data_IF_153749765537
#
_entry.id   IF_153749765537
#
_cell.length_a   1.000
_cell.length_b   1.000
_cell.length_c   1.000
_cell.angle_alpha   90.00
_cell.angle_beta   90.00
_cell.angle_gamma   90.00
#
_symmetry.space_group_name_H-M   'P 1'
#
loop_
_entity.id
_entity.type
_entity.pdbx_description
1 polymer ?
#
# COMPACT_ATOMS: atom_id res chain seq x y z
N UNK A 1 -12.20 4.81 -11.01
CA UNK A 1 -12.29 5.33 -9.67
C UNK A 1 -12.43 7.27 -9.46
N UNK A 2 -13.31 7.56 -8.57
CA UNK A 2 -13.63 8.98 -8.29
C UNK A 2 -13.16 9.04 -6.83
N UNK A 3 -11.92 10.48 -6.87
CA UNK A 3 -12.16 10.70 -5.43
C UNK A 3 -11.75 12.52 -5.06
N UNK A 4 -12.21 12.93 -3.91
CA UNK A 4 -11.46 14.38 -3.56
C UNK A 4 -11.02 14.48 -2.96
N UNK A 5 -9.67 15.08 -2.53
CA UNK A 5 -8.66 15.81 -2.08
C UNK A 5 -9.05 16.65 -1.39
N UNK A 6 -8.61 17.40 0.25
CA UNK A 6 -8.74 18.34 0.80
C UNK A 6 -7.17 19.20 0.55
N UNK A 7 -7.09 20.42 -0.16
CA UNK A 7 -6.18 20.70 -0.20
C UNK A 7 -6.32 22.04 0.87
N UNK A 8 -7.04 21.92 1.70
CA UNK A 8 -6.84 23.11 2.79
C UNK A 8 -7.06 24.55 2.39
N UNK A 9 -6.11 25.51 3.65
CA UNK A 9 -6.62 26.91 3.24
C UNK A 9 -5.06 27.36 3.00
N UNK A 10 -3.94 26.65 2.86
CA UNK A 10 -2.63 26.68 2.76
C UNK A 10 -1.90 26.45 1.81
N UNK A 11 -0.93 27.50 0.56
CA UNK A 11 -0.63 27.05 -0.12
C UNK A 11 0.55 25.83 0.28
N UNK A 12 0.47 24.90 0.86
CA UNK A 12 1.30 23.75 0.56
C UNK A 12 0.84 22.78 -0.14
N UNK A 13 1.63 22.14 -0.91
CA UNK A 13 0.96 20.77 -1.99
C UNK A 13 0.51 19.52 -1.16
N UNK A 14 -0.95 19.64 -1.25
CA UNK A 14 -1.56 18.12 -0.34
C UNK A 14 -1.22 17.14 -1.52
N UNK A 15 -0.35 17.02 -2.07
CA UNK A 15 -0.02 16.15 -3.10
C UNK A 15 0.54 14.63 -2.97
N UNK A 16 0.73 14.39 -1.79
CA UNK A 16 1.60 13.71 -1.75
C UNK A 16 0.55 11.76 -1.72
N UNK A 17 -0.33 12.51 -0.76
CA UNK A 17 -1.79 11.35 -0.26
C UNK A 17 -1.83 11.15 -1.95
N UNK A 18 -2.72 11.95 -2.45
CA UNK A 18 -4.07 11.94 -3.38
C UNK A 18 -2.65 11.31 -4.82
N UNK A 19 -1.78 11.51 -5.19
CA UNK A 19 -1.23 11.37 -6.10
C UNK A 19 -0.65 9.92 -6.19
N UNK A 20 -0.01 9.67 -4.96
CA UNK A 20 0.39 8.21 -4.58
C UNK A 20 -0.92 7.24 -4.36
N UNK A 21 -2.17 7.98 -4.25
CA UNK A 21 -3.00 6.44 -4.09
C UNK A 21 -3.66 6.34 -5.65
N UNK A 22 -3.32 7.49 -6.06
CA UNK A 22 -3.13 7.00 -7.86
C UNK A 22 -2.57 6.30 -8.45
N UNK A 23 -1.07 6.40 -8.25
CA UNK A 23 0.07 5.84 -8.49
C UNK A 23 0.20 4.18 -8.10
N UNK A 24 -0.24 3.96 -7.16
CA UNK A 24 -0.20 2.78 -6.49
C UNK A 24 -1.64 2.26 -6.22
N UNK A 25 -2.56 2.52 -7.09
CA UNK A 25 -3.92 1.70 -6.78
C UNK A 25 -3.94 0.23 -7.23
N UNK A 26 -3.16 -0.15 -8.12
CA UNK A 26 -3.32 -1.54 -8.72
C UNK A 26 -2.42 -2.49 -7.94
N UNK A 27 -1.46 -1.98 -6.97
CA UNK A 27 -0.64 -2.76 -6.23
C UNK A 27 -0.11 -4.03 -6.79
N UNK A 28 -0.46 -4.86 -6.31
CA UNK A 28 0.46 -5.96 -6.70
C UNK A 28 -0.43 -6.76 -7.74
N UNK A 29 -1.44 -6.02 -8.24
CA UNK A 29 -2.84 -6.85 -9.19
C UNK A 29 -2.25 -6.82 -10.18
N UNK A 30 -2.33 -7.75 -11.60
CA UNK A 30 -1.85 -7.50 -12.76
C UNK A 30 -3.61 -6.48 -13.62
N UNK A 31 -3.33 -5.18 -14.05
CA UNK A 31 -4.64 -4.71 -14.17
C UNK A 31 -4.53 -4.15 -15.32
N UNK A 32 -5.28 -4.23 -16.70
CA UNK A 32 -4.46 -4.05 -18.15
C UNK A 32 -4.90 -2.49 -17.99
N UNK A 33 -5.87 -2.24 -17.74
CA UNK A 33 -6.49 -0.34 -17.60
C UNK A 33 -7.01 -0.17 -16.69
N UNK A 34 -6.78 0.92 -15.96
CA UNK A 34 -7.62 2.02 -15.24
C UNK A 34 -7.61 3.26 -15.59
N UNK A 35 -9.35 4.10 -14.91
CA UNK A 35 -9.55 5.47 -14.84
C UNK A 35 -9.75 5.79 -13.74
N UNK A 36 -8.92 7.05 -13.60
CA UNK A 36 -8.90 7.34 -12.01
C UNK A 36 -9.41 9.12 -12.29
N UNK A 37 -10.22 9.31 -11.65
CA UNK A 37 -10.94 11.27 -11.37
C UNK A 37 -10.41 11.28 -10.31
N UNK A 38 -9.31 12.19 -9.72
CA UNK A 38 -9.01 12.98 -8.79
C UNK A 38 -9.05 14.47 -8.90
N UNK A 39 -9.83 15.03 -7.48
CA UNK A 39 -10.03 16.23 -7.74
C UNK A 39 -10.01 16.69 -6.86
N UNK A 40 -8.87 17.95 -6.15
CA UNK A 40 -8.27 17.88 -5.46
C UNK A 40 -8.54 19.57 -5.20
N UNK A 41 -9.75 19.76 -3.81
CA UNK A 41 -10.18 21.41 -3.87
C UNK A 41 -9.51 21.74 -2.62
N UNK A 42 -9.55 23.76 -2.39
CA UNK A 42 -9.25 24.35 -1.63
C UNK A 42 -10.15 24.39 -0.81
N UNK A 43 -9.87 24.84 0.81
CA UNK A 43 -11.10 24.73 1.81
C UNK A 43 -10.67 25.83 2.85
N UNK A 44 -11.15 26.17 3.54
CA UNK A 44 -10.95 27.12 4.79
C UNK A 44 -10.95 26.28 5.93
N UNK A 45 -9.90 25.11 5.83
CA UNK A 45 -9.83 23.73 6.90
C UNK A 45 -8.32 23.65 6.62
N UNK A 46 -7.73 22.78 7.43
CA UNK A 46 -6.25 22.11 7.71
C UNK A 46 -6.38 21.25 6.26
N UNK A 47 -5.15 21.57 5.73
CA UNK A 47 -4.78 20.72 4.29
C UNK A 47 -4.59 19.30 5.06
N UNK A 48 -4.93 17.75 4.65
CA UNK A 48 -5.04 16.76 4.44
C UNK A 48 -3.21 16.55 4.59
N UNK A 49 -2.31 15.98 5.10
CA UNK A 49 -1.10 15.93 4.80
C UNK A 49 -0.26 14.56 4.43
N UNK A 50 0.57 14.20 4.47
CA UNK A 50 1.30 13.27 4.32
C UNK A 50 1.34 12.09 5.85
N UNK A 51 1.22 11.36 5.95
CA UNK A 51 0.54 10.22 7.09
C UNK A 51 1.77 8.86 6.62
N UNK A 52 2.13 8.52 7.72
CA UNK A 52 3.18 7.09 6.98
C UNK A 52 2.73 6.18 5.75
N UNK A 53 2.93 6.03 4.75
CA UNK A 53 2.67 5.56 3.69
C UNK A 53 2.29 6.53 2.83
N UNK A 54 1.42 7.62 3.29
CA UNK A 54 1.56 9.00 2.09
C UNK A 54 0.25 8.54 0.58
N UNK A 55 -0.40 8.25 0.89
CA UNK A 55 -1.67 7.97 0.17
C UNK A 55 -1.84 6.53 -0.81
N UNK A 56 -0.73 5.02 -0.74
CA UNK A 56 -0.29 4.16 -0.82
C UNK A 56 -1.49 3.22 0.25
N UNK A 57 -1.64 3.24 1.43
CA UNK A 57 -2.90 2.57 2.48
C UNK A 57 -4.65 3.11 1.65
N UNK A 58 -4.34 4.61 1.31
CA UNK A 58 -5.70 4.49 0.57
C UNK A 58 -6.20 3.98 -0.62
N UNK A 59 -4.94 4.01 -1.64
CA UNK A 59 -4.52 2.92 -2.84
C UNK A 59 -5.38 1.73 -2.60
N UNK A 60 -4.35 1.11 -1.86
CA UNK A 60 -4.65 -0.35 -1.34
C UNK A 60 -5.92 -0.65 -0.58
N UNK A 61 -6.61 0.54 0.12
CA UNK A 61 -8.07 0.11 0.85
C UNK A 61 -9.22 -0.16 -0.79
N UNK A 62 -8.82 1.26 -1.37
CA UNK A 62 -9.59 0.80 -2.74
C UNK A 62 -9.83 -0.31 -3.12
N UNK A 63 -8.38 -0.91 -4.32
CA UNK A 63 -8.18 -1.97 -4.30
C UNK A 63 -8.54 -3.34 -3.52
N UNK A 64 -8.80 -3.34 -2.79
CA UNK A 64 -8.88 -4.65 -2.04
C UNK A 64 -9.90 -4.73 -1.33
N UNK A 65 -10.90 -3.22 -1.13
CA UNK A 65 -12.63 -3.72 -0.62
C UNK A 65 -12.69 -4.08 -2.58
N UNK A 66 -12.52 -3.54 -3.29
CA UNK A 66 -13.02 -4.00 -5.15
C UNK A 66 -12.82 -5.36 -5.04
N UNK A 67 -11.55 -6.21 -4.53
CA UNK A 67 -11.33 -7.48 -4.85
C UNK A 67 -12.48 -8.04 -3.55
N UNK A 68 -12.60 -7.56 -2.55
CA UNK A 68 -13.63 -8.68 -1.60
C UNK A 68 -14.89 -8.30 -1.33
N UNK A 69 -15.57 -6.97 -2.80
CA UNK A 69 -16.85 -7.07 -3.14
C UNK A 69 -17.07 -7.63 -3.98
N UNK A 70 -16.21 -7.80 -5.41
CA UNK A 70 -16.11 -9.28 -6.52
C UNK A 70 -16.28 -10.70 -6.15
N UNK A 71 -15.60 -10.95 -4.33
CA UNK A 71 -15.25 -12.31 -4.61
C UNK A 71 -16.34 -12.58 -3.96
N UNK A 72 -17.51 -12.12 -3.04
CA UNK A 72 -18.73 -12.20 -2.47
C UNK A 72 -19.61 -11.93 -3.96
N UNK A 73 -19.59 -11.05 -4.47
CA UNK A 73 -21.14 -11.05 -5.91
C UNK A 73 -20.52 -12.39 -6.90
N UNK A 74 -18.80 -12.76 -7.25
CA UNK A 74 -18.88 -13.66 -8.00
C UNK A 74 -19.06 -15.61 -7.18
N UNK A 75 -18.66 -15.56 -5.91
CA UNK A 75 -19.23 -16.36 -5.15
C UNK A 75 -17.61 -17.28 -5.23
N UNK A 76 -16.61 -16.39 -5.29
CA UNK A 76 -15.03 -17.18 -5.42
C UNK A 76 -14.32 -16.62 -3.95
N UNK A 77 -13.85 -17.46 -3.88
CA UNK A 77 -13.14 -17.15 -2.48
C UNK A 77 -11.89 -16.39 -2.66
N UNK A 78 -12.02 -15.11 -1.73
CA UNK A 78 -11.09 -14.24 -1.95
C UNK A 78 -9.82 -13.97 -1.51
N UNK A 79 -9.18 -15.00 -1.25
CA UNK A 79 -7.66 -15.62 -1.19
C UNK A 79 -7.31 -16.63 -2.84
N UNK A 80 -8.24 -16.98 -3.40
CA UNK A 80 -8.13 -17.51 -4.91
C UNK A 80 -8.42 -16.47 -5.92
N UNK A 81 -9.07 -15.51 -5.56
CA UNK A 81 -9.34 -14.72 -6.31
C UNK A 81 -8.44 -13.11 -6.29
N UNK A 82 -7.35 -13.34 -5.46
CA UNK A 82 -6.27 -12.54 -5.19
C UNK A 82 -5.05 -13.22 -5.92
N UNK A 83 -5.01 -14.71 -5.78
CA UNK A 83 -4.28 -15.70 -6.30
C UNK A 83 -4.13 -15.48 -7.78
N UNK A 84 -5.09 -15.02 -8.26
CA UNK A 84 -5.81 -15.31 -9.80
C UNK A 84 -5.08 -14.00 -10.37
N UNK A 85 -5.27 -12.72 -9.66
CA UNK A 85 -5.15 -11.96 -10.29
C UNK A 85 -3.38 -10.88 -9.86
N UNK A 86 -2.55 -11.84 -8.96
CA UNK A 86 -1.38 -11.44 -8.81
C UNK A 86 -0.61 -11.28 -10.12
N UNK A 87 0.50 -10.42 -9.90
CA UNK A 87 1.33 -10.05 -10.83
C UNK A 87 2.30 -11.37 -11.13
N UNK A 88 2.35 -12.47 -11.86
CA UNK A 88 3.73 -13.27 -11.87
C UNK A 88 4.83 -13.24 -11.73
N UNK A 89 5.88 -13.84 -11.06
CA UNK A 89 7.69 -13.28 -11.42
C UNK A 89 7.82 -13.53 -12.72
N UNK A 90 7.05 -14.21 -13.64
CA UNK A 90 7.72 -14.32 -14.97
C UNK A 90 7.28 -13.05 -15.95
N UNK A 91 6.46 -12.35 -15.46
CA UNK A 91 5.96 -11.05 -16.16
C UNK A 91 6.72 -9.84 -15.65
N UNK A 92 7.51 -10.06 -14.86
CA UNK A 92 9.14 -8.68 -14.20
C UNK A 92 9.87 -8.58 -15.54
N UNK A 93 10.01 -7.42 -15.82
CA UNK A 93 9.53 -6.37 -15.45
C UNK A 93 8.59 -5.98 -15.59
N UNK A 94 7.36 -5.73 -14.80
CA UNK A 94 6.02 -5.09 -15.13
C UNK A 94 5.91 -3.39 -14.83
N UNK A 95 5.57 -3.31 -16.34
CA UNK A 95 4.55 -1.79 -16.49
C UNK A 95 3.45 -1.78 -15.66
N UNK A 96 2.54 -1.01 -15.03
CA UNK A 96 1.59 -0.61 -14.55
C UNK A 96 1.10 0.66 -15.45
N UNK A 97 -0.42 0.56 -15.32
CA UNK A 97 -1.37 1.41 -16.08
C UNK A 97 -0.59 2.88 -15.66
N UNK A 98 -0.15 3.17 -14.28
CA UNK A 98 -0.02 4.34 -13.69
C UNK A 98 1.25 4.41 -13.94
N UNK A 99 2.23 3.78 -14.75
CA UNK A 99 3.65 3.92 -15.18
C UNK A 99 4.85 3.51 -14.65
N UNK A 100 4.34 2.99 -13.12
CA UNK A 100 5.24 2.52 -12.02
C UNK A 100 5.86 1.35 -12.46
N UNK A 101 7.25 1.20 -12.67
CA UNK A 101 7.97 -0.21 -12.79
C UNK A 101 8.36 -1.07 -11.51
N UNK A 102 7.22 -2.18 -11.89
CA UNK A 102 8.16 -3.24 -11.04
C UNK A 102 9.13 -4.32 -11.28
N UNK A 103 10.74 -4.03 -11.06
CA UNK A 103 11.22 -4.97 -11.38
C UNK A 103 11.53 -6.21 -10.76
N UNK A 104 10.77 -6.32 -9.76
CA UNK A 104 10.87 -7.95 -9.10
C UNK A 104 9.45 -8.26 -7.97
N UNK A 105 8.96 -9.63 -7.79
CA UNK A 105 8.31 -10.15 -6.77
C UNK A 105 7.54 -11.22 -6.69
N UNK A 106 7.41 -11.65 -5.57
CA UNK A 106 7.01 -13.09 -5.23
C UNK A 106 5.40 -12.88 -4.58
N UNK A 107 4.77 -12.23 -4.68
CA UNK A 107 3.53 -12.02 -4.52
C UNK A 107 2.85 -12.86 -3.93
N UNK A 108 2.65 -14.30 -4.89
CA UNK A 108 1.84 -15.22 -4.53
C UNK A 108 2.29 -16.17 -3.24
N UNK A 109 3.81 -15.92 -3.35
CA UNK A 109 4.70 -16.97 -1.94
C UNK A 109 4.78 -16.09 -1.11
N UNK A 110 4.64 -14.60 -0.81
CA UNK A 110 4.47 -14.27 0.20
C UNK A 110 3.13 -13.95 0.73
N UNK A 111 1.74 -13.98 0.14
CA UNK A 111 0.77 -14.71 0.36
C UNK A 111 0.74 -15.67 1.01
N UNK A 112 0.97 -17.00 0.29
CA UNK A 112 0.86 -17.96 0.68
C UNK A 112 1.71 -18.24 2.25
N UNK A 113 2.72 -18.13 2.04
CA UNK A 113 3.57 -17.89 3.43
C UNK A 113 2.86 -17.04 4.72
N UNK A 114 2.63 -15.92 4.57
CA UNK A 114 1.57 -14.99 5.55
C UNK A 114 0.44 -15.62 5.84
N UNK A 115 -0.61 -16.72 5.25
CA UNK A 115 -1.31 -17.77 5.52
C UNK A 115 -1.26 -18.43 5.91
N UNK A 116 -0.36 -19.21 5.89
CA UNK A 116 0.32 -20.16 6.89
C UNK A 116 0.91 -19.61 8.05
N UNK A 117 1.61 -18.58 8.61
CA UNK A 117 2.21 -17.92 9.44
C UNK A 117 0.96 -17.37 10.34
N UNK A 118 -0.26 -17.13 9.82
CA UNK A 118 -0.94 -16.41 10.40
C UNK A 118 -2.51 -17.27 10.79
N UNK A 119 -1.95 -19.18 10.76
CA UNK A 119 -2.96 -19.78 10.64
C UNK A 119 -4.80 -19.57 10.26
N UNK A 120 -4.21 -19.22 8.69
CA UNK A 120 -5.66 -18.41 7.99
C UNK A 120 -6.47 -19.50 8.25
N UNK A 121 -6.50 -20.92 8.13
CA UNK A 121 -7.58 -21.88 7.85
C UNK A 121 -7.84 -22.04 9.50
N UNK A 122 -7.14 -22.37 10.10
CA UNK A 122 -7.99 -22.74 11.70
C UNK A 122 -8.84 -20.81 12.53
N UNK A 123 -9.08 -19.91 11.21
CA UNK A 123 -9.41 -19.28 12.09
C UNK A 123 -10.70 -19.09 12.57
N UNK A 124 -11.57 -20.33 12.10
CA UNK A 124 -12.95 -20.70 11.98
C UNK A 124 -12.91 -21.37 13.88
N UNK A 125 -12.35 -22.06 13.97
CA UNK A 125 -12.02 -22.89 15.19
C UNK A 125 -11.81 -21.57 16.56
N UNK A 126 -10.77 -20.14 16.45
CA UNK A 126 -10.35 -19.28 16.83
C UNK A 126 -11.91 -17.94 17.05
N UNK A 127 -12.82 -18.21 16.26
CA UNK A 127 -13.59 -17.62 16.03
C UNK A 127 -14.77 -18.62 16.70
N UNK A 128 -15.22 -18.98 17.04
CA UNK A 128 -16.02 -19.99 17.86
C UNK A 128 -16.23 -20.15 19.39
N UNK A 129 -14.50 -20.27 19.55
CA UNK A 129 -13.86 -20.05 20.63
C UNK A 129 -14.23 -18.33 21.33
N UNK A 130 -13.70 -17.40 20.64
CA UNK A 130 -14.05 -15.86 20.67
C UNK A 130 -15.69 -15.73 21.32
N UNK A 131 -16.35 -16.32 20.55
CA UNK A 131 -17.83 -16.19 20.42
C UNK A 131 -18.53 -16.90 22.30
N UNK A 132 -17.44 -18.07 22.38
CA UNK A 132 -17.99 -18.75 23.79
C UNK A 132 -17.67 -17.55 25.02
N UNK A 133 -16.68 -16.74 24.65
CA UNK A 133 -16.31 -15.67 25.61
C UNK A 133 -17.33 -14.35 25.19
N UNK A 134 -17.85 -14.21 24.68
CA UNK A 134 -18.88 -12.94 23.94
C UNK A 134 -18.33 -11.92 23.31
N UNK A 135 -17.17 -12.85 22.56
CA UNK A 135 -16.50 -11.59 21.79
C UNK A 135 -16.61 -11.85 20.29
N UNK A 136 -16.27 -10.65 19.53
CA UNK A 136 -16.39 -10.87 18.18
C UNK A 136 -15.25 -11.04 17.75
N UNK A 137 -14.57 -11.49 16.87
CA UNK A 137 -13.31 -11.80 15.52
C UNK A 137 -13.58 -11.69 14.46
N UNK A 138 -12.84 -11.03 13.98
CA UNK A 138 -12.91 -10.90 12.26
C UNK A 138 -11.44 -11.42 11.74
N UNK A 139 -11.39 -11.05 10.69
CA UNK A 139 -10.40 -11.70 9.32
C UNK A 139 -10.34 -10.69 8.59
N UNK A 140 -8.91 -10.01 8.09
CA UNK A 140 -8.70 -9.81 6.64
C UNK A 140 -7.61 -9.80 6.20
N UNK A 141 -7.44 -9.39 4.88
CA UNK A 141 -5.86 -9.57 4.16
C UNK A 141 -5.87 -8.38 3.42
N UNK A 142 -4.89 -8.07 3.14
CA UNK A 142 -4.58 -6.87 2.18
C UNK A 142 -2.82 -7.23 1.64
N UNK A 143 -2.95 -7.14 0.90
CA UNK A 143 -1.67 -7.04 -0.48
C UNK A 143 -1.72 -5.80 -0.84
N UNK A 144 0.13 -5.58 -0.47
CA UNK A 144 0.31 -4.02 -1.02
C UNK A 144 1.86 -4.09 -1.15
N UNK A 145 2.15 -3.15 -2.03
CA UNK A 145 3.40 -2.42 -2.56
C UNK A 145 3.70 -1.13 -1.28
N UNK A 146 4.83 -0.87 -1.16
CA UNK A 146 6.12 0.18 -0.53
C UNK A 146 6.97 0.41 -1.71
N UNK A 147 7.50 1.64 -1.84
CA UNK A 147 8.44 1.98 -2.47
C UNK A 147 9.67 2.23 -1.45
N UNK A 148 10.79 1.42 -1.67
CA UNK A 148 12.12 1.54 -0.97
C UNK A 148 12.62 3.09 -1.56
N UNK A 149 13.31 4.01 -0.72
CA UNK A 149 13.82 5.26 -1.27
C UNK A 149 13.13 5.81 -2.29
N UNK A 150 11.96 6.24 -1.91
CA UNK A 150 10.85 7.53 -2.78
C UNK A 150 11.97 8.43 -2.91
N UNK A 151 12.85 9.22 -2.59
CA UNK A 151 13.51 10.08 -2.64
C UNK A 151 14.36 10.23 -3.94
N UNK A 152 14.62 11.13 -4.52
CA UNK A 152 15.29 11.30 -6.03
C UNK A 152 17.26 11.62 -5.95
N UNK A 153 17.35 11.99 -5.25
CA UNK A 153 19.34 12.55 -4.13
C UNK A 153 18.92 12.33 -2.82
N UNK A 154 19.63 11.30 -2.08
CA UNK A 154 20.20 11.70 -1.00
C UNK A 154 21.94 12.05 -0.94
N UNK A 155 22.12 13.21 0.09
CA UNK A 155 23.46 13.26 0.64
C UNK A 155 23.82 12.77 1.78
N UNK A 156 25.33 11.65 1.53
CA UNK A 156 25.88 11.52 2.50
C UNK A 156 27.63 11.59 2.36
N UNK A 157 27.96 12.03 3.84
CA UNK A 157 29.32 12.22 4.20
C UNK A 157 29.83 11.83 5.42
N UNK A 158 31.54 11.89 5.13
CA UNK A 158 31.88 11.76 6.19
C UNK A 158 32.85 12.99 6.76
N UNK A 159 33.04 13.18 8.12
CA UNK A 159 34.09 14.25 8.67
C UNK A 159 34.76 13.91 9.70
N UNK A 160 35.96 14.50 9.19
CA UNK A 160 36.86 13.63 10.69
C UNK A 160 37.26 15.48 11.58
N UNK A 161 36.61 15.03 12.54
CA UNK A 161 37.05 16.18 13.72
C UNK A 161 38.45 16.14 14.00
N UNK A 162 38.93 17.21 14.92
CA UNK A 162 40.13 17.90 15.06
C UNK A 162 40.60 16.83 16.42
N UNK A 163 39.14 16.55 17.09
CA UNK A 163 39.15 15.70 18.30
C UNK A 163 39.81 13.80 18.53
N UNK A 164 39.54 13.44 16.62
CA UNK A 164 39.90 12.10 16.56
C UNK A 164 38.83 11.55 16.38
N UNK A 165 37.13 11.98 16.35
CA UNK A 165 35.93 11.51 16.58
C UNK A 165 35.79 11.83 14.61
N UNK A 166 34.76 11.10 14.44
CA UNK A 166 34.36 10.95 12.84
C UNK A 166 32.62 10.98 13.18
N UNK A 167 32.10 12.12 12.62
CA UNK A 167 30.84 12.95 12.13
C UNK A 167 30.35 11.83 10.53
N UNK A 168 29.38 11.62 10.98
CA UNK A 168 28.72 10.81 9.32
C UNK A 168 27.63 11.60 9.51
N UNK A 169 27.39 12.14 8.28
CA UNK A 169 26.16 12.99 7.55
C UNK A 169 25.32 11.94 6.98
N UNK A 170 24.17 11.73 6.94
CA UNK A 170 23.40 11.35 6.37
C UNK A 170 21.92 11.74 6.30
N UNK A 171 21.46 12.23 4.95
CA UNK A 171 20.01 12.64 4.72
C UNK A 171 18.79 11.64 4.86
N UNK A 172 19.16 10.51 5.59
CA UNK A 172 17.75 9.39 5.42
C UNK A 172 17.14 10.19 6.58
N UNK A 173 15.78 10.16 6.52
CA UNK A 173 14.75 10.53 7.25
C UNK A 173 14.58 9.54 8.24
N UNK A 174 14.45 9.48 9.52
CA UNK A 174 13.68 8.46 10.49
C UNK A 174 12.02 8.89 10.86
N UNK A 175 11.40 7.77 10.85
CA UNK A 175 9.96 7.78 10.36
C UNK A 175 9.05 7.05 11.57
#
# INVERSE_FOLDING_TARGET
LTGYGNAGAYIYPPMPATTNAVKNLIDVYRTPAMEVNSKIVFTNCTPIAAYRGAGRPEGNYFMERLIDTASREMGIDAIELRRRNHIAPEQMPYKSPANNLYDSGEFRAILDETLQLSDWDGFMGCKEESAKRGKLRGRGVGSYLEVTAPAGKEHGGIRFEPDGTVTMLSGTLDY
#
